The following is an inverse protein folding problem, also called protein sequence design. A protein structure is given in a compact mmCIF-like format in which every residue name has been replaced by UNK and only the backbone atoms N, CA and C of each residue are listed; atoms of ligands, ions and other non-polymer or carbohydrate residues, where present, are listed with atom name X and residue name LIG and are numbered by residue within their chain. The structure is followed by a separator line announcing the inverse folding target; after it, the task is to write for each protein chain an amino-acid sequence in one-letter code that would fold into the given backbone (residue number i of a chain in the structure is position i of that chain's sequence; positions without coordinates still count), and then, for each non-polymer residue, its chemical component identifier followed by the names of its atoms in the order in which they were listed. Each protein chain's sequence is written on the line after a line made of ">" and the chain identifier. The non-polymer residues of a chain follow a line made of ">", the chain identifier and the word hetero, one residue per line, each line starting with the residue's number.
data_IF_492241371187
#
_entry.id   IF_492241371187
#
_cell.length_a   1.000
_cell.length_b   1.000
_cell.length_c   1.000
_cell.angle_alpha   90.00
_cell.angle_beta   90.00
_cell.angle_gamma   90.00
#
_symmetry.space_group_name_H-M   'P 1'
#
loop_
_entity.id
_entity.type
_entity.pdbx_description
1 polymer ?
#
# COMPACT_ATOMS: atom_id res chain seq x y z
N UNK A 1 -9.03 -5.53 -4.20
CA UNK A 1 -10.07 -6.46 -4.65
C UNK A 1 -10.72 -6.97 -3.32
N UNK A 2 -11.79 -6.43 -2.87
CA UNK A 2 -12.80 -6.65 -1.83
C UNK A 2 -12.23 -7.96 -1.49
N UNK A 3 -12.23 -8.27 0.13
CA UNK A 3 -12.10 -9.25 1.07
C UNK A 3 -13.98 -10.07 0.81
N UNK A 4 -14.48 -9.44 0.09
CA UNK A 4 -15.57 -10.21 -0.02
C UNK A 4 -15.28 -11.01 -0.92
N UNK A 5 -15.11 -10.15 -2.43
CA UNK A 5 -15.06 -10.67 -3.72
C UNK A 5 -13.54 -11.25 -4.00
N UNK A 6 -12.86 -11.66 -3.49
CA UNK A 6 -11.08 -11.68 -3.09
C UNK A 6 -11.26 -12.83 -4.10
N UNK A 7 -11.74 -14.44 -3.83
CA UNK A 7 -11.25 -15.27 -4.68
C UNK A 7 -11.64 -15.33 -6.17
N UNK A 8 -12.55 -13.98 -6.47
CA UNK A 8 -12.91 -14.15 -8.16
C UNK A 8 -12.30 -13.39 -8.47
N UNK A 9 -11.33 -12.36 -8.04
CA UNK A 9 -10.75 -11.45 -8.00
C UNK A 9 -8.80 -11.90 -8.34
N UNK A 10 -8.88 -12.70 -7.39
CA UNK A 10 -7.77 -13.38 -7.91
C UNK A 10 -7.81 -14.60 -8.82
N UNK A 11 -8.38 -15.28 -9.12
CA UNK A 11 -8.73 -15.67 -10.14
C UNK A 11 -8.92 -15.25 -11.59
N UNK A 12 -9.50 -14.01 -11.88
CA UNK A 12 -9.35 -13.13 -13.18
C UNK A 12 -7.89 -12.38 -13.03
N UNK A 13 -7.11 -12.51 -11.87
CA UNK A 13 -5.73 -11.79 -11.89
C UNK A 13 -4.76 -12.79 -12.47
N UNK A 14 -5.25 -14.25 -11.78
CA UNK A 14 -4.38 -15.30 -11.93
C UNK A 14 -4.21 -15.56 -13.68
N UNK A 15 -4.28 -15.16 -14.80
CA UNK A 15 -4.11 -15.40 -15.93
C UNK A 15 -2.86 -14.72 -16.24
N UNK A 16 -2.36 -13.51 -15.29
CA UNK A 16 -0.73 -13.07 -15.32
C UNK A 16 0.23 -13.83 -14.84
N UNK A 17 -0.14 -14.70 -13.86
CA UNK A 17 1.32 -16.26 -13.43
C UNK A 17 1.64 -15.62 -11.87
N UNK A 18 0.65 -14.53 -11.32
CA UNK A 18 1.15 -14.21 -9.73
C UNK A 18 -0.25 -14.54 -9.09
N UNK A 19 -0.30 -15.69 -8.93
CA UNK A 19 -1.58 -16.23 -8.15
C UNK A 19 -0.86 -17.15 -6.94
N UNK A 20 -1.75 -17.00 -5.91
CA UNK A 20 -1.64 -17.19 -4.28
C UNK A 20 -1.76 -18.87 -4.35
N UNK A 21 -0.81 -19.34 -3.25
CA UNK A 21 -0.83 -20.65 -3.38
C UNK A 21 -2.63 -21.05 -2.09
N UNK A 22 -3.03 -22.38 -2.41
CA UNK A 22 -4.07 -22.22 -1.95
C UNK A 22 -4.14 -22.32 -0.35
N UNK A 23 -3.17 -22.37 0.68
CA UNK A 23 -3.49 -22.27 1.84
C UNK A 23 -2.99 -21.05 1.87
N UNK A 24 -2.45 -19.97 1.49
CA UNK A 24 -2.01 -18.45 1.61
C UNK A 24 -3.58 -17.66 1.44
N UNK A 25 -3.87 -18.28 0.19
CA UNK A 25 -5.48 -18.08 -0.21
C UNK A 25 -6.17 -17.94 1.30
N UNK A 26 -6.66 -19.12 1.98
CA UNK A 26 -7.53 -19.14 3.05
C UNK A 26 -6.83 -18.62 4.26
N UNK A 27 -5.66 -18.51 4.51
CA UNK A 27 -4.83 -17.58 5.22
C UNK A 27 -4.68 -16.06 5.65
N UNK A 28 -5.32 -15.33 4.07
CA UNK A 28 -5.53 -14.13 4.00
C UNK A 28 -6.96 -14.13 3.86
N UNK A 29 -7.70 -15.17 3.18
CA UNK A 29 -9.37 -14.38 3.73
C UNK A 29 -9.95 -14.74 5.34
N UNK A 30 -9.41 -15.36 5.76
CA UNK A 30 -9.51 -15.41 7.62
C UNK A 30 -9.06 -14.48 7.94
N UNK A 31 -7.80 -14.03 8.13
CA UNK A 31 -7.57 -13.15 8.18
C UNK A 31 -7.57 -11.49 7.93
N UNK A 32 -8.11 -11.49 6.65
CA UNK A 32 -8.88 -10.08 6.59
C UNK A 32 -9.97 -9.77 6.82
N UNK A 33 -10.97 -10.87 6.90
CA UNK A 33 -12.12 -10.51 8.13
C UNK A 33 -11.68 -10.31 9.49
N UNK A 34 -11.04 -11.28 10.00
CA UNK A 34 -10.66 -10.52 11.26
C UNK A 34 -9.97 -9.14 11.37
N UNK A 35 -9.39 -8.61 10.58
CA UNK A 35 -8.69 -7.26 10.21
C UNK A 35 -9.96 -6.44 10.12
N UNK A 36 -10.73 -6.46 9.42
CA UNK A 36 -12.43 -5.78 8.95
C UNK A 36 -12.70 -5.48 10.40
N UNK A 37 -12.53 -6.42 11.53
CA UNK A 37 -13.57 -6.52 12.43
C UNK A 37 -13.19 -5.90 13.54
N UNK A 38 -11.72 -6.38 13.84
CA UNK A 38 -10.83 -5.90 14.95
C UNK A 38 -10.18 -4.20 14.80
N UNK A 39 -10.28 -3.94 13.45
CA UNK A 39 -10.11 -2.18 13.19
C UNK A 39 -11.25 -1.47 12.82
N UNK A 40 -12.55 -2.38 13.01
CA UNK A 40 -14.00 -1.62 12.33
C UNK A 40 -13.95 -1.40 11.15
N UNK A 41 -13.50 -1.65 10.49
CA UNK A 41 -13.53 -0.97 8.72
C UNK A 41 -14.68 -1.05 8.45
N UNK A 42 -15.00 -0.62 7.51
CA UNK A 42 -16.67 -0.56 6.59
C UNK A 42 -15.97 -2.20 5.64
N UNK A 43 -15.10 -1.81 4.96
CA UNK A 43 -14.41 -2.49 3.94
C UNK A 43 -12.80 -2.71 4.12
N UNK A 44 -12.74 -3.81 3.98
CA UNK A 44 -11.13 -4.03 3.64
C UNK A 44 -10.51 -4.69 2.16
N UNK A 45 -9.69 -3.84 1.38
CA UNK A 45 -9.19 -4.65 0.30
C UNK A 45 -7.93 -5.01 0.24
N UNK A 46 -7.86 -6.05 -0.01
CA UNK A 46 -6.18 -6.69 -0.79
C UNK A 46 -5.89 -5.37 -1.47
N UNK A 47 -5.31 -5.06 -1.24
CA UNK A 47 -4.10 -4.42 -2.51
C UNK A 47 -3.20 -5.00 -3.35
N UNK A 48 -2.73 -6.11 -2.78
CA UNK A 48 -1.39 -6.86 -3.98
C UNK A 48 -0.82 -7.15 -2.77
N UNK A 49 0.74 -7.96 -3.66
CA UNK A 49 1.66 -7.98 -2.84
C UNK A 49 2.84 -7.47 -3.85
N UNK A 50 3.79 -7.38 -3.06
CA UNK A 50 5.46 -6.88 -3.02
C UNK A 50 6.48 -8.29 -2.99
N UNK A 51 7.30 -8.24 -4.35
CA UNK A 51 8.19 -9.25 -3.84
C UNK A 51 9.28 -8.49 -3.45
N UNK A 52 9.64 -9.30 -2.16
CA UNK A 52 11.29 -9.07 -1.24
C UNK A 52 11.97 -11.07 -1.66
N UNK A 53 13.40 -10.21 -1.89
CA UNK A 53 14.25 -11.10 -1.61
C UNK A 53 14.44 -12.93 -0.83
N UNK A 54 13.79 -12.04 0.38
CA UNK A 54 13.76 -13.28 1.72
C UNK A 54 11.85 -13.59 1.68
N UNK A 55 11.31 -12.16 1.65
CA UNK A 55 10.00 -12.75 1.77
C UNK A 55 9.28 -11.63 0.90
N UNK A 56 7.80 -12.22 0.91
CA UNK A 56 7.11 -11.38 0.20
C UNK A 56 6.05 -10.28 1.30
N UNK A 57 5.83 -9.44 1.07
CA UNK A 57 4.59 -8.29 1.37
C UNK A 57 3.25 -8.21 1.39
N UNK A 58 2.51 -8.52 1.94
CA UNK A 58 1.13 -8.59 1.12
C UNK A 58 0.38 -7.26 1.91
N UNK A 59 -0.36 -6.69 1.25
CA UNK A 59 -1.04 -5.31 1.36
C UNK A 59 -2.44 -5.23 1.59
N UNK A 60 -2.69 -4.59 2.57
CA UNK A 60 -4.07 -4.43 2.21
C UNK A 60 -5.11 -3.07 2.67
N UNK A 61 -5.92 -2.57 2.61
CA UNK A 61 -6.26 -1.35 3.03
C UNK A 61 -7.65 -1.18 3.70
N UNK A 62 -7.96 -0.85 4.52
CA UNK A 62 -9.18 -0.59 5.62
C UNK A 62 -9.75 0.89 4.51
N UNK A 63 -11.02 0.74 4.71
CA UNK A 63 -12.04 2.02 4.19
C UNK A 63 -12.98 1.93 5.84
N UNK A 64 -13.18 3.48 5.74
CA UNK A 64 -14.24 3.56 6.52
C UNK A 64 -15.53 3.78 5.55
N UNK A 65 -16.54 4.35 5.85
CA UNK A 65 -17.39 4.61 5.40
C UNK A 65 -18.07 5.92 4.02
N UNK A 66 -16.76 6.40 4.02
CA UNK A 66 -16.40 7.60 2.58
C UNK A 66 -15.46 6.52 1.84
N UNK A 67 -16.04 6.58 0.75
CA UNK A 67 -15.05 5.69 -0.12
C UNK A 67 -13.76 6.33 -0.71
N UNK A 68 -13.70 7.74 -0.93
CA UNK A 68 -12.49 8.64 -1.22
C UNK A 68 -12.17 9.15 0.27
N UNK A 69 -11.96 8.83 1.43
CA UNK A 69 -11.38 8.85 2.69
C UNK A 69 -10.21 8.61 2.42
N UNK A 70 -9.11 9.12 3.20
CA UNK A 70 -7.39 8.17 3.61
C UNK A 70 -7.78 6.77 3.79
N UNK A 71 -7.37 5.95 2.98
CA UNK A 71 -6.99 4.38 3.25
C UNK A 71 -6.30 4.40 4.67
N UNK A 72 -6.41 3.10 5.38
CA UNK A 72 -5.15 2.62 6.15
C UNK A 72 -4.67 1.62 5.89
N UNK A 73 -3.45 1.53 5.63
CA UNK A 73 -2.89 0.64 5.13
C UNK A 73 -2.42 -0.15 6.21
N UNK A 74 -2.23 -1.73 5.85
CA UNK A 74 -1.66 -2.85 6.92
C UNK A 74 -0.37 -3.44 6.04
N UNK A 75 0.39 -4.04 6.26
CA UNK A 75 1.07 -5.09 6.02
C UNK A 75 1.36 -6.73 6.44
N UNK A 76 1.66 -7.39 5.99
CA UNK A 76 1.77 -8.67 6.57
C UNK A 76 2.83 -9.25 5.70
N UNK A 77 3.33 -10.51 6.05
CA UNK A 77 4.65 -11.25 5.96
C UNK A 77 3.91 -12.76 5.48
N UNK A 78 2.65 -13.15 6.14
CA UNK A 78 2.52 -14.70 6.50
C UNK A 78 0.51 -14.74 6.35
N UNK A 79 0.42 -13.45 5.80
CA UNK A 79 -1.04 -13.51 5.93
C UNK A 79 -2.26 -13.68 6.79
N UNK A 80 -1.26 -13.61 8.02
CA UNK A 80 -2.44 -13.64 9.19
C UNK A 80 -2.05 -12.71 9.80
N UNK A 81 -0.84 -12.45 10.55
CA UNK A 81 -0.50 -11.16 11.41
C UNK A 81 -0.41 -9.91 10.90
N UNK A 82 -1.12 -8.94 10.96
CA UNK A 82 -0.96 -7.72 10.15
C UNK A 82 -0.82 -6.42 10.94
N UNK A 83 -0.30 -5.79 10.57
CA UNK A 83 0.76 -4.39 11.09
C UNK A 83 0.37 -3.53 10.29
N UNK A 84 -0.04 -2.17 11.14
CA UNK A 84 -0.45 -1.12 10.66
C UNK A 84 0.52 -0.16 10.41
N UNK A 85 0.36 0.37 9.04
CA UNK A 85 1.78 1.27 8.39
C UNK A 85 1.35 2.79 8.77
N UNK A 86 2.09 3.81 8.92
CA UNK A 86 1.65 5.15 9.05
C UNK A 86 1.34 5.94 7.92
N UNK A 87 0.65 6.82 7.85
CA UNK A 87 0.40 7.44 6.27
C UNK A 87 1.59 7.80 5.63
N UNK A 88 1.88 7.89 4.42
CA UNK A 88 3.03 8.20 3.76
C UNK A 88 2.91 9.91 3.77
N UNK A 89 4.26 10.66 4.27
CA UNK A 89 4.64 12.05 4.20
C UNK A 89 5.71 12.44 2.84
N UNK A 90 5.53 13.33 2.40
CA UNK A 90 6.47 13.65 1.64
C UNK A 90 7.90 13.65 1.81
N UNK A 91 8.23 13.93 3.25
CA UNK A 91 9.39 13.33 3.44
C UNK A 91 9.50 12.47 3.13
N UNK A 92 8.69 11.31 3.55
CA UNK A 92 9.72 9.96 3.39
C UNK A 92 9.58 9.65 2.01
N UNK A 93 8.52 10.03 1.04
CA UNK A 93 8.62 9.92 -0.17
C UNK A 93 10.32 10.45 -0.91
N UNK A 94 10.63 11.77 -0.43
CA UNK A 94 11.64 12.67 -0.80
C UNK A 94 12.72 11.81 -0.13
N UNK A 95 12.81 11.36 1.01
CA UNK A 95 14.13 10.51 1.65
C UNK A 95 14.36 8.55 0.68
N UNK A 96 13.09 8.39 0.51
CA UNK A 96 13.39 6.93 -0.04
C UNK A 96 13.25 6.77 -1.68
N UNK A 97 13.42 8.21 -2.20
CA UNK A 97 13.64 8.07 -3.47
C UNK A 97 15.30 7.58 -4.31
N UNK A 98 16.38 7.53 -3.31
CA UNK A 98 17.84 7.51 -3.66
C UNK A 98 17.88 5.62 -3.40
N UNK A 99 16.88 5.62 -2.54
CA UNK A 99 16.96 3.73 -2.48
C UNK A 99 16.33 3.15 -3.76
N UNK A 100 17.13 2.43 -4.27
CA UNK A 100 16.70 1.63 -5.83
C UNK A 100 16.98 -0.17 -5.47
N UNK A 101 16.12 -0.87 -6.21
CA UNK A 101 16.18 -2.03 -6.16
C UNK A 101 15.44 -2.92 -5.81
N UNK A 102 15.24 -4.27 -5.30
CA UNK A 102 14.24 -5.08 -4.80
C UNK A 102 14.50 -4.70 -3.21
N UNK A 103 13.31 -5.30 -2.51
CA UNK A 103 12.59 -5.19 -1.21
C UNK A 103 13.67 -6.44 -0.21
N UNK A 104 14.32 -6.67 0.52
CA UNK A 104 14.53 -7.74 1.19
C UNK A 104 13.76 -8.18 1.60
N UNK A 105 12.44 -7.89 2.40
CA UNK A 105 11.61 -8.47 2.67
C UNK A 105 11.30 -8.71 4.36
N UNK A 106 12.25 -7.28 5.62
CA UNK A 106 12.39 -7.46 6.52
C UNK A 106 11.96 -5.92 6.30
N UNK A 107 10.87 -5.37 7.63
CA UNK A 107 10.75 -3.72 8.05
C UNK A 107 11.72 -3.64 8.71
N UNK A 108 12.29 -4.00 9.02
CA UNK A 108 13.56 -3.48 10.26
C UNK A 108 14.92 -3.53 9.68
N UNK A 109 15.06 -4.06 7.98
CA UNK A 109 16.05 -4.07 7.08
C UNK A 109 16.53 -2.12 6.59
N UNK A 110 17.83 -1.75 7.13
CA UNK A 110 18.30 -0.49 7.20
C UNK A 110 19.10 -0.14 5.58
N UNK A 111 18.55 0.86 4.68
CA UNK A 111 19.37 1.05 3.86
C UNK A 111 20.40 2.37 3.73
N UNK A 112 21.54 1.63 4.08
CA UNK A 112 22.59 3.11 3.84
C UNK A 112 22.75 3.83 2.46
N UNK A 113 22.70 5.54 2.38
CA UNK A 113 22.45 6.03 1.49
C UNK A 113 23.66 7.06 1.72
N UNK A 114 24.96 7.56 1.73
CA UNK A 114 25.51 8.66 1.67
C UNK A 114 25.31 9.91 0.78
N UNK A 115 25.08 10.91 1.72
CA UNK A 115 24.57 12.27 1.15
C UNK A 115 25.46 12.76 0.94
N UNK A 116 25.61 13.58 0.20
CA UNK A 116 26.98 15.00 0.74
C UNK A 116 26.39 16.72 0.62
N UNK A 117 26.36 17.31 2.40
CA UNK A 117 25.45 18.10 2.34
C UNK A 117 27.09 19.43 2.39
N UNK A 118 26.25 20.11 2.05
CA UNK A 118 27.34 21.57 1.85
C UNK A 118 27.13 22.29 3.51
N UNK A 119 27.92 22.15 4.24
CA UNK A 119 28.21 22.97 5.30
C UNK A 119 29.15 24.30 5.06
N UNK A 120 28.35 25.15 5.57
CA UNK A 120 28.70 26.57 5.61
C UNK A 120 29.36 26.33 6.96
N UNK A 121 30.81 26.67 7.00
CA UNK A 121 31.54 27.66 7.87
C UNK A 121 31.59 28.82 7.60
N UNK A 122 31.24 29.71 7.54
CA UNK A 122 31.34 31.24 7.62
C UNK A 122 32.44 31.29 5.66
N UNK A 123 33.07 31.32 5.62
CA UNK A 123 33.57 32.22 4.32
C UNK A 123 34.14 30.58 3.65
N UNK A 124 33.56 29.66 3.35
CA UNK A 124 34.41 28.49 3.40
C UNK A 124 33.09 27.12 3.58
N UNK A 125 32.57 26.82 2.24
CA UNK A 125 31.35 25.75 2.07
C UNK A 125 32.51 24.27 1.87
N UNK A 126 32.13 23.21 2.77
CA UNK A 126 32.70 21.98 2.62
C UNK A 126 31.54 20.92 2.24
N UNK A 127 31.89 20.02 1.77
CA UNK A 127 31.01 19.14 1.64
C UNK A 127 31.38 17.65 2.43
N UNK A 128 30.66 17.35 2.93
CA UNK A 128 30.42 16.54 4.31
C UNK A 128 29.28 15.64 4.12
N UNK A 129 30.42 14.43 3.77
CA UNK A 129 29.58 12.87 3.77
C UNK A 129 28.68 12.11 4.98
N UNK A 130 27.14 12.43 4.71
CA UNK A 130 26.56 12.41 5.40
C UNK A 130 26.23 10.59 5.11
N UNK A 131 26.26 9.53 6.41
CA UNK A 131 25.16 8.46 6.13
C UNK A 131 23.48 8.43 6.60
N UNK A 132 22.87 8.58 5.98
CA UNK A 132 21.68 8.56 5.98
C UNK A 132 21.22 7.10 6.18
N UNK A 133 20.24 6.43 6.91
CA UNK A 133 20.12 5.35 7.20
C UNK A 133 18.31 5.09 6.90
N UNK A 134 17.60 4.68 5.97
CA UNK A 134 16.08 4.45 5.79
C UNK A 134 15.53 3.15 5.89
N UNK A 135 15.20 3.10 6.83
CA UNK A 135 14.22 1.89 7.09
C UNK A 135 13.16 1.52 5.74
N UNK A 136 13.41 0.23 5.86
CA UNK A 136 12.52 -0.37 4.62
C UNK A 136 10.34 -0.81 4.76
N UNK A 137 10.40 -0.84 5.90
CA UNK A 137 9.07 0.13 6.38
C UNK A 137 8.74 1.21 5.82
N UNK A 138 9.75 2.40 6.03
CA UNK A 138 9.59 3.30 5.08
C UNK A 138 9.29 3.78 3.48
N UNK A 139 10.57 2.89 3.42
CA UNK A 139 10.55 2.82 1.59
C UNK A 139 9.04 1.81 1.22
N UNK A 140 8.21 1.38 1.88
CA UNK A 140 7.00 0.23 1.86
C UNK A 140 6.54 1.35 1.70
N UNK A 141 5.65 2.12 2.72
CA UNK A 141 5.08 3.06 2.79
C UNK A 141 5.14 3.94 1.45
N UNK A 142 6.36 4.03 1.11
CA UNK A 142 6.32 5.44 0.16
C UNK A 142 5.93 4.55 -1.44
N UNK A 143 6.15 3.89 -1.71
CA UNK A 143 6.31 2.78 -2.69
C UNK A 143 4.63 2.63 -2.95
N UNK A 144 4.02 2.21 -1.98
CA UNK A 144 1.96 2.11 -1.83
C UNK A 144 1.57 3.16 -2.37
N UNK A 145 1.89 4.55 -1.52
CA UNK A 145 1.58 5.57 -1.69
C UNK A 145 1.44 5.91 -3.39
N UNK A 146 2.68 5.90 -3.88
CA UNK A 146 3.13 5.80 -5.46
C UNK A 146 2.75 5.64 -6.46
N UNK A 147 2.12 4.12 -6.14
CA UNK A 147 1.19 3.40 -6.98
C UNK A 147 0.00 3.28 -6.70
N UNK A 148 -0.82 3.81 -5.64
CA UNK A 148 -2.16 3.86 -5.64
C UNK A 148 -2.11 5.49 -5.97
N UNK A 149 -1.01 6.49 -6.33
CA UNK A 149 -1.69 7.55 -7.25
C UNK A 149 -1.81 7.48 -8.79
N UNK A 150 -0.78 6.31 -8.69
CA UNK A 150 -0.60 6.25 -10.39
C UNK A 150 -1.48 5.27 -11.02
N UNK A 151 -2.43 4.22 -9.79
CA UNK A 151 -2.90 3.38 -10.33
C UNK A 151 -4.38 2.87 -9.87
N UNK A 152 -4.54 3.72 -9.08
CA UNK A 152 -5.89 3.48 -8.27
C UNK A 152 -7.44 3.88 -9.65
N UNK A 153 -7.94 3.27 -10.01
CA UNK A 153 -8.93 3.19 -11.36
C UNK A 153 -9.82 2.99 -10.57
N UNK A 154 -11.18 3.38 -10.86
CA UNK A 154 -12.90 3.12 -10.96
C UNK A 154 -13.20 3.33 -12.10
N UNK A 155 -14.71 2.52 -12.22
CA UNK A 155 -15.62 3.14 -13.56
C UNK A 155 -16.07 4.12 -13.16
N UNK A 156 -16.31 5.37 -14.08
CA UNK A 156 -16.59 6.64 -14.20
C UNK A 156 -18.63 5.90 -13.53
N UNK A 157 -18.79 6.53 -12.56
CA UNK A 157 -20.46 6.55 -12.12
C UNK A 157 -20.67 5.53 -11.36
N UNK A 158 -19.61 4.75 -10.88
CA UNK A 158 -19.59 3.61 -9.57
C UNK A 158 -19.47 4.68 -8.08
N UNK A 159 -19.02 5.69 -8.17
CA UNK A 159 -19.36 6.38 -7.14
C UNK A 159 -20.40 7.61 -7.43
N UNK A 160 -20.74 8.15 -5.94
CA UNK A 160 -21.51 9.14 -5.99
C UNK A 160 -21.16 9.71 -4.75
N UNK A 161 -21.39 10.78 -4.67
CA UNK A 161 -21.40 11.65 -3.26
C UNK A 161 -22.74 12.73 -2.59
N UNK A 162 -23.11 11.88 -1.56
CA UNK A 162 -24.68 12.40 -0.77
C UNK A 162 -24.40 13.98 -0.62
N UNK A 163 -25.00 14.43 -0.53
CA UNK A 163 -25.32 16.14 0.23
C UNK A 163 -25.38 16.07 1.50
N UNK A 164 -24.31 14.74 2.52
CA UNK A 164 -24.33 15.10 3.34
C UNK A 164 -22.72 14.93 3.82
N UNK A 165 -22.18 14.62 2.49
CA UNK A 165 -20.48 14.92 2.14
C UNK A 165 -20.27 13.74 2.03
N UNK A 166 -20.23 12.14 2.22
CA UNK A 166 -19.49 10.98 2.22
C UNK A 166 -20.02 10.80 0.63
N UNK A 167 -18.87 9.75 0.52
CA UNK A 167 -18.77 9.31 -1.20
C UNK A 167 -19.77 7.74 -1.62
N UNK A 168 -19.89 7.25 -1.08
CA UNK A 168 -20.92 5.50 -1.51
C UNK A 168 -20.64 5.42 -2.80
N UNK A 169 -20.74 4.02 -2.84
CA UNK A 169 -20.65 3.19 -4.04
C UNK A 169 -22.29 3.23 -4.75
N UNK A 170 -22.50 3.32 -6.09
CA UNK A 170 -23.38 3.33 -6.97
C UNK A 170 -24.16 2.07 -6.86
N UNK A 171 -25.09 1.63 -6.53
CA UNK A 171 -25.48 0.64 -6.14
C UNK A 171 -26.28 0.03 -7.88
N UNK A 172 -26.83 1.17 -8.34
CA UNK A 172 -27.77 1.43 -9.66
C UNK A 172 -26.38 0.85 -10.99
N UNK A 173 -25.41 1.46 -10.41
CA UNK A 173 -24.58 1.65 -11.61
C UNK A 173 -24.11 -0.15 -12.94
N UNK A 174 -25.16 0.25 -13.92
CA UNK A 174 -25.30 -0.63 -14.45
C UNK A 174 -24.23 -1.00 -15.63
N UNK A 175 -22.61 -0.05 -15.50
CA UNK A 175 -21.35 -0.65 -16.54
C UNK A 175 -21.05 0.28 -17.19
N UNK A 176 -20.25 0.54 -17.72
CA UNK A 176 -19.54 1.96 -18.64
C UNK A 176 -20.10 1.28 -19.96
N UNK A 177 -20.96 2.27 -20.74
CA UNK A 177 -21.38 2.68 -21.76
C UNK A 177 -20.16 2.75 -22.76
N UNK A 178 -19.70 2.48 -24.00
CA UNK A 178 -18.50 2.69 -24.77
C UNK A 178 -18.97 3.72 -25.52
N UNK A 179 -19.07 5.16 -25.69
CA UNK A 179 -19.45 6.12 -26.37
C UNK A 179 -18.30 6.93 -26.64
#
# INVERSE_FOLDING_TARGET
>A
MDAESLLLSLELASGSGQGLSPDRRASLLTSLLLVKRDYRYSRVLFWGRILGLVTDYYIAQGLIEDQLAPRKTLYSLNCMEWSLLPPATEEMVEQTSVVKGRFMGDPSHEYEHVDLQKVNDGDKVFEEEIVVRIKEETRLVSIIDQIDKAVAVIPRGALFKTPFGPVHVNRTFEGSLLS
#
